data_IF_865607170225
#
_entry.id   IF_865607170225
#
_cell.length_a   1.000
_cell.length_b   1.000
_cell.length_c   1.000
_cell.angle_alpha   90.00
_cell.angle_beta   90.00
_cell.angle_gamma   90.00
#
_symmetry.space_group_name_H-M   'P 1'
#
loop_
_entity.id
_entity.type
_entity.pdbx_description
1 polymer ?
#
# COMPACT_ATOMS: atom_id res chain seq x y z
N UNK A 1 12.72 -3.96 0.05
CA UNK A 1 11.98 -3.07 1.11
C UNK A 1 10.86 -4.09 1.60
N UNK A 2 10.55 -3.83 2.81
CA UNK A 2 9.57 -4.61 3.49
C UNK A 2 8.01 -3.89 3.43
N UNK A 3 7.29 -4.21 2.90
CA UNK A 3 5.31 -3.52 2.19
C UNK A 3 4.91 -3.85 3.73
N UNK A 4 4.39 -2.58 4.55
CA UNK A 4 3.21 -3.12 5.89
C UNK A 4 2.05 -3.11 5.42
N UNK A 5 1.09 -3.95 5.18
CA UNK A 5 -0.38 -4.74 4.95
C UNK A 5 -0.23 -3.31 5.64
N UNK A 6 -1.62 -2.36 4.47
CA UNK A 6 -2.11 -0.94 5.30
C UNK A 6 -3.76 -1.59 5.04
N UNK A 7 -5.01 -1.03 6.23
CA UNK A 7 -5.90 -1.19 6.06
C UNK A 7 -7.03 -0.24 5.20
N UNK A 8 -6.37 0.58 4.69
CA UNK A 8 -7.19 1.96 4.36
C UNK A 8 -6.16 2.26 3.36
N UNK A 9 -6.76 2.88 1.83
CA UNK A 9 -6.88 3.63 1.02
C UNK A 9 -7.59 4.41 0.42
N UNK A 10 -6.83 5.46 -0.85
CA UNK A 10 -7.58 6.18 -1.21
C UNK A 10 -8.30 5.75 -2.54
N UNK A 11 -9.38 5.69 -2.60
CA UNK A 11 -9.66 5.54 -4.21
C UNK A 11 -9.44 6.96 -5.11
N UNK A 12 -9.59 6.47 -6.30
CA UNK A 12 -9.53 7.49 -7.42
C UNK A 12 -10.24 8.84 -7.25
N UNK A 13 -10.97 8.90 -6.36
CA UNK A 13 -12.44 10.10 -6.20
C UNK A 13 -11.57 11.07 -5.30
N UNK A 14 -10.64 10.06 -4.75
CA UNK A 14 -9.74 10.79 -3.57
C UNK A 14 -10.37 10.62 -1.91
N UNK A 15 -11.55 9.74 -1.94
CA UNK A 15 -12.11 8.94 -0.38
C UNK A 15 -11.64 8.74 0.13
N UNK A 16 -11.11 7.65 1.10
CA UNK A 16 -10.57 6.96 2.57
C UNK A 16 -11.57 5.57 2.24
N UNK A 17 -11.03 4.67 1.66
CA UNK A 17 -11.61 3.09 1.82
C UNK A 17 -11.04 2.18 2.39
N UNK A 18 -11.80 1.42 3.18
CA UNK A 18 -11.33 0.05 3.93
C UNK A 18 -11.12 -1.03 3.07
N UNK A 19 -10.42 -1.80 3.46
CA UNK A 19 -9.97 -3.39 3.25
C UNK A 19 -11.16 -4.09 3.05
N UNK A 20 -12.33 -3.64 4.57
CA UNK A 20 -13.63 -4.24 4.46
C UNK A 20 -14.36 -4.38 3.32
N UNK A 21 -14.44 -2.68 3.11
CA UNK A 21 -15.57 -2.54 2.12
C UNK A 21 -15.29 -3.15 0.85
N UNK A 22 -14.23 -3.75 0.67
CA UNK A 22 -13.77 -4.73 -0.57
C UNK A 22 -14.75 -6.16 -0.73
N UNK A 23 -15.74 -6.51 -1.22
CA UNK A 23 -15.74 -8.28 -1.47
C UNK A 23 -15.07 -8.63 -2.18
N UNK A 24 -14.89 -7.97 -3.07
CA UNK A 24 -14.02 -8.20 -4.56
C UNK A 24 -13.10 -7.25 -5.01
N UNK A 25 -12.11 -7.52 -5.76
CA UNK A 25 -11.37 -6.53 -6.41
C UNK A 25 -12.07 -5.43 -6.88
N UNK A 26 -11.30 -3.92 -6.15
CA UNK A 26 -12.08 -2.85 -6.75
C UNK A 26 -11.75 -2.76 -8.49
N UNK A 27 -13.15 -2.48 -8.94
CA UNK A 27 -12.59 -1.68 -10.64
C UNK A 27 -11.75 -0.84 -10.75
N UNK A 28 -11.45 0.06 -9.94
CA UNK A 28 -10.84 1.36 -9.65
C UNK A 28 -9.47 1.51 -8.92
N UNK A 29 -8.43 2.48 -9.32
CA UNK A 29 -7.44 2.72 -8.73
C UNK A 29 -7.59 3.15 -7.26
N UNK A 30 -6.64 2.43 -6.65
CA UNK A 30 -6.29 2.97 -5.43
C UNK A 30 -5.12 3.21 -5.56
N UNK A 31 -4.87 4.41 -3.98
CA UNK A 31 -3.71 5.15 -3.93
C UNK A 31 -3.29 4.68 -2.25
N UNK A 32 -1.93 4.99 -2.10
CA UNK A 32 -2.09 5.09 -0.46
C UNK A 32 -2.45 6.50 -0.04
N UNK A 33 -2.54 6.19 1.24
CA UNK A 33 -3.30 7.20 2.08
C UNK A 33 -1.57 8.55 1.95
N UNK A 34 -0.73 8.45 2.09
CA UNK A 34 0.65 8.68 3.09
C UNK A 34 1.32 9.43 1.42
N UNK A 35 1.62 8.98 0.58
CA UNK A 35 2.53 9.06 -0.66
C UNK A 35 1.80 8.78 -1.82
N UNK A 36 0.08 8.14 -2.23
CA UNK A 36 -0.41 8.89 -3.16
C UNK A 36 -0.29 8.39 -4.36
N UNK A 37 0.83 6.81 -3.89
CA UNK A 37 1.56 5.97 -5.01
C UNK A 37 0.39 4.44 -5.21
N UNK A 38 0.45 4.33 -6.40
CA UNK A 38 -0.66 2.69 -6.50
C UNK A 38 -0.57 2.09 -5.28
N UNK A 39 -1.72 1.52 -5.24
CA UNK A 39 -1.80 -0.01 -4.72
C UNK A 39 -2.96 -0.95 -5.14
N UNK A 40 -2.56 -1.95 -4.61
CA UNK A 40 -3.66 -3.38 -5.17
C UNK A 40 -3.82 -3.73 -4.08
N UNK A 41 -5.40 -4.12 -3.67
CA UNK A 41 -5.79 -5.02 -3.08
C UNK A 41 -5.63 -6.37 -3.18
N UNK A 42 -4.90 -6.93 -2.17
CA UNK A 42 -4.07 -8.32 -1.50
C UNK A 42 -5.47 -9.00 -1.06
N UNK A 43 -6.59 -10.01 -1.81
CA UNK A 43 -7.61 -10.52 -0.92
C UNK A 43 -6.76 -11.25 0.71
N UNK A 44 -7.76 -11.71 1.30
CA UNK A 44 -7.55 -12.68 2.41
C UNK A 44 -6.84 -14.09 1.60
N UNK A 45 -6.14 -14.01 2.47
CA UNK A 45 -5.58 -16.09 1.90
C UNK A 45 -5.20 -16.59 3.14
N UNK A 46 -6.01 -17.72 3.42
CA UNK A 46 -5.54 -18.69 4.59
C UNK A 46 -6.26 -17.70 5.70
N UNK A 47 -5.56 -17.78 6.71
CA UNK A 47 -5.40 -17.13 8.44
C UNK A 47 -5.08 -15.79 8.32
N UNK A 48 -4.77 -15.01 7.06
CA UNK A 48 -4.33 -13.40 6.79
C UNK A 48 -5.67 -12.88 6.59
N UNK A 49 -5.69 -11.54 7.28
CA UNK A 49 -6.40 -10.74 6.96
C UNK A 49 -6.03 -9.79 5.30
N UNK A 50 -7.23 -9.59 4.81
CA UNK A 50 -7.18 -8.79 3.41
C UNK A 50 -6.37 -7.28 3.51
N UNK A 51 -5.01 -6.97 2.81
CA UNK A 51 -4.70 -5.52 2.79
C UNK A 51 -4.45 -4.96 1.59
N UNK A 52 -4.26 -3.65 1.34
CA UNK A 52 -3.65 -2.85 0.55
C UNK A 52 -1.90 -2.86 0.52
N UNK A 53 -1.45 -3.14 -0.67
CA UNK A 53 -0.20 -3.43 -1.08
C UNK A 53 0.26 -2.56 -2.34
N UNK A 54 1.39 -1.73 -2.44
CA UNK A 54 2.17 -0.59 -3.03
C UNK A 54 2.97 -1.59 -4.15
N UNK A 55 2.15 -1.11 -5.51
CA UNK A 55 2.23 -1.71 -6.82
C UNK A 55 3.99 -0.98 -7.07
N UNK A 56 5.26 -1.66 -6.47
CA UNK A 56 6.12 -1.65 -6.71
C UNK A 56 6.70 -1.85 -8.88
N UNK A 57 6.05 -0.68 -8.98
CA UNK A 57 6.33 -0.60 -10.71
C UNK A 57 7.56 0.25 -10.61
N UNK A 58 8.97 -0.26 -11.09
CA UNK A 58 10.08 0.10 -11.15
C UNK A 58 9.95 1.87 -11.15
N UNK A 59 9.52 2.79 -10.65
CA UNK A 59 9.64 3.89 -10.92
C UNK A 59 10.97 4.51 -10.51
N UNK A 60 11.53 4.61 -11.26
CA UNK A 60 13.01 5.46 -11.58
C UNK A 60 12.56 6.69 -10.71
N UNK A 61 14.40 7.28 -9.88
CA UNK A 61 13.57 8.61 -9.22
C UNK A 61 13.28 7.90 -7.92
N UNK A 62 14.39 7.78 -6.80
CA UNK A 62 14.42 8.18 -5.57
C UNK A 62 13.83 9.21 -4.84
N UNK A 63 12.29 9.84 -5.06
CA UNK A 63 11.83 10.21 -4.27
C UNK A 63 11.43 9.23 -3.18
N UNK A 64 12.32 9.80 -2.11
CA UNK A 64 12.31 8.73 -0.98
C UNK A 64 10.95 9.72 -0.13
N UNK A 65 9.71 8.92 -0.65
CA UNK A 65 8.30 9.75 0.08
C UNK A 65 8.79 8.62 1.00
N UNK A 66 8.97 9.02 2.15
CA UNK A 66 9.21 8.07 3.39
C UNK A 66 7.31 7.69 3.77
N UNK A 67 6.58 6.81 3.35
CA UNK A 67 5.36 6.20 3.49
C UNK A 67 5.70 4.87 4.56
N UNK A 68 4.85 5.25 5.38
CA UNK A 68 5.09 4.71 6.48
C UNK A 68 4.86 2.98 6.28
N UNK A 69 3.90 2.56 5.17
CA UNK A 69 4.05 1.09 4.66
C UNK A 69 5.00 0.77 3.92
N UNK A 70 6.24 1.92 3.28
CA UNK A 70 7.45 1.27 2.84
C UNK A 70 8.78 1.43 3.60
N UNK A 71 8.93 -0.07 4.49
CA UNK A 71 10.06 0.13 5.42
C UNK A 71 10.97 -0.01 4.30
N UNK A 72 11.91 0.85 4.27
CA UNK A 72 13.19 1.14 3.32
C UNK A 72 14.13 0.10 4.15
N UNK A 73 14.97 -0.59 4.18
CA UNK A 73 16.00 -1.93 4.65
C UNK A 73 17.36 -1.26 5.19
N UNK A 74 17.24 0.14 5.16
CA UNK A 74 18.36 1.26 5.43
C UNK A 74 18.56 1.10 6.46
N UNK A 75 18.05 1.34 7.29
CA UNK A 75 18.11 1.64 9.35
C UNK A 75 18.35 0.71 9.98
N UNK A 76 18.92 -0.86 9.24
CA UNK A 76 19.25 -1.82 10.27
C UNK A 76 21.06 -1.73 10.17
N UNK A 77 21.69 -0.98 10.00
CA UNK A 77 23.32 -0.77 10.33
C UNK A 77 23.66 0.61 11.35
N UNK A 78 22.91 0.92 12.31
CA UNK A 78 24.32 1.16 13.48
C UNK A 78 23.40 1.25 14.34
N UNK A 79 23.78 0.40 15.18
CA UNK A 79 24.11 0.05 16.52
C UNK A 79 25.14 -0.93 16.95
#
# INVERSE_FOLDING_TARGET
MKQKAAKYALNEFGYLVNVKDFRFPPTGKLYCFYCTHPVVLVPAQDDSDAYFQHVLTMSGRDEIIACPNQVSLETKRAR
#
